data_IF_748107258910
#
_entry.id   IF_748107258910
#
_cell.length_a   1.000
_cell.length_b   1.000
_cell.length_c   1.000
_cell.angle_alpha   90.00
_cell.angle_beta   90.00
_cell.angle_gamma   90.00
#
_symmetry.space_group_name_H-M   'P 1'
#
loop_
_entity.id
_entity.type
_entity.pdbx_description
1 polymer ?
#
# COMPACT_ATOMS: atom_id res chain seq x y z
N UNK A 1 -15.23 -4.78 -15.73
CA UNK A 1 -14.44 -3.92 -16.41
C UNK A 1 -12.93 -4.60 -15.53
N UNK A 2 -12.10 -4.26 -16.02
CA UNK A 2 -11.04 -5.07 -15.18
C UNK A 2 -9.66 -3.51 -14.96
N UNK A 3 -9.10 -3.45 -13.90
CA UNK A 3 -8.58 -2.04 -13.67
C UNK A 3 -7.28 -2.58 -13.38
N UNK A 4 -6.24 -2.40 -14.10
CA UNK A 4 -4.68 -3.00 -13.93
C UNK A 4 -3.99 -1.75 -12.98
N UNK A 5 -3.44 -2.08 -11.56
CA UNK A 5 -2.82 -1.11 -11.01
C UNK A 5 -1.41 -1.61 -10.66
N UNK A 6 -0.63 0.24 -11.38
CA UNK A 6 1.21 -0.40 -11.53
C UNK A 6 1.37 0.59 -10.34
N UNK A 7 1.81 -0.01 -9.31
CA UNK A 7 2.36 1.06 -8.42
C UNK A 7 4.05 0.61 -7.97
N UNK A 8 4.80 1.90 -7.94
CA UNK A 8 6.08 1.31 -7.88
C UNK A 8 6.90 1.75 -6.69
N UNK A 9 5.81 2.11 -5.64
CA UNK A 9 6.08 2.16 -4.70
C UNK A 9 5.47 3.78 -3.54
N UNK A 10 5.79 4.31 -2.72
CA UNK A 10 5.83 5.39 -2.40
C UNK A 10 5.64 5.50 -0.55
N UNK A 11 4.69 6.69 -0.34
CA UNK A 11 4.69 6.68 1.27
C UNK A 11 4.12 5.38 1.98
N UNK A 12 3.31 4.23 1.28
CA UNK A 12 2.56 3.53 1.69
C UNK A 12 3.39 2.46 2.31
N UNK A 13 4.65 1.96 1.86
CA UNK A 13 5.35 1.14 1.15
C UNK A 13 6.44 1.84 2.78
N UNK A 14 6.45 2.77 2.80
CA UNK A 14 7.78 3.76 4.12
C UNK A 14 7.09 3.31 5.33
N UNK A 15 8.35 2.60 6.19
CA UNK A 15 8.54 2.25 7.71
C UNK A 15 9.25 3.05 7.92
N UNK A 16 9.14 4.11 8.96
CA UNK A 16 10.26 4.51 10.09
C UNK A 16 10.85 3.80 11.05
N UNK A 17 11.85 3.20 11.58
CA UNK A 17 12.45 2.64 12.15
C UNK A 17 12.94 3.62 13.39
N UNK A 18 12.45 3.42 14.49
CA UNK A 18 12.45 4.82 15.61
C UNK A 18 13.80 4.58 16.44
N UNK A 19 14.23 3.48 16.26
CA UNK A 19 15.56 2.96 16.78
C UNK A 19 16.65 3.86 16.28
N UNK A 20 16.50 4.00 14.87
CA UNK A 20 17.95 4.33 13.76
C UNK A 20 17.29 5.87 13.95
N UNK A 21 16.35 6.20 13.59
CA UNK A 21 15.57 7.17 13.13
C UNK A 21 15.71 7.18 11.86
N UNK A 22 15.70 5.97 10.89
CA UNK A 22 15.87 6.31 8.96
C UNK A 22 14.24 5.94 8.91
N UNK A 23 13.67 6.57 7.92
CA UNK A 23 12.91 6.13 7.23
C UNK A 23 13.35 5.75 5.85
N UNK A 24 13.02 4.54 5.36
CA UNK A 24 13.02 3.69 4.37
C UNK A 24 11.67 2.80 3.33
N UNK A 25 12.09 2.56 2.05
CA UNK A 25 11.06 1.75 1.89
C UNK A 25 11.06 0.55 3.00
N UNK A 26 10.20 -0.35 2.97
CA UNK A 26 10.32 -1.86 3.10
C UNK A 26 8.54 -2.89 2.43
N UNK A 27 8.21 -3.49 2.88
CA UNK A 27 7.50 -4.38 2.59
C UNK A 27 5.85 -3.35 1.82
N UNK A 28 5.26 -4.09 1.29
CA UNK A 28 4.17 -3.24 0.63
C UNK A 28 3.11 -3.90 1.40
N UNK A 29 2.36 -2.61 1.69
CA UNK A 29 0.48 -2.91 2.03
C UNK A 29 -0.52 -2.79 1.00
N UNK A 30 0.24 -2.24 -0.14
CA UNK A 30 -0.86 -2.32 -1.10
C UNK A 30 -2.21 -3.32 -1.66
N UNK A 31 -1.56 -4.45 -1.53
CA UNK A 31 -2.73 -5.12 -1.67
C UNK A 31 -3.31 -5.24 -0.68
N UNK A 32 -3.13 -5.27 0.78
CA UNK A 32 -4.32 -5.25 1.65
C UNK A 32 -4.96 -3.92 1.52
N UNK A 33 -4.47 -2.67 1.63
CA UNK A 33 -5.60 -1.61 0.92
C UNK A 33 -6.40 -1.66 0.12
N UNK A 34 -6.27 -2.24 -1.18
CA UNK A 34 -7.07 -2.25 -2.13
C UNK A 34 -8.01 -3.50 -1.91
N UNK A 35 -7.76 -4.11 -1.09
CA UNK A 35 -8.52 -5.22 -0.76
C UNK A 35 -9.68 -4.81 -0.03
N UNK A 36 -9.04 -3.82 1.43
CA UNK A 36 -10.01 -3.07 2.03
C UNK A 36 -10.62 -1.82 1.66
N UNK A 37 -10.24 -1.48 0.68
CA UNK A 37 -11.15 -0.09 -0.12
C UNK A 37 -11.70 -0.21 -0.91
N UNK A 38 -11.64 -0.92 -1.93
CA UNK A 38 -12.57 -1.76 -2.46
C UNK A 38 -14.27 -2.15 -2.18
N UNK A 39 -14.80 -0.52 -2.44
CA UNK A 39 -15.99 -1.14 -2.59
C UNK A 39 -16.75 -1.59 -3.81
N UNK A 40 -17.30 -3.29 -3.20
CA UNK A 40 -18.23 -3.47 -4.09
C UNK A 40 -20.14 -2.45 -4.25
N UNK A 41 -20.42 -2.52 -5.37
CA UNK A 41 -21.66 -1.80 -5.87
C UNK A 41 -22.71 -3.20 -4.98
N UNK A 42 -24.14 -3.51 -4.94
CA UNK A 42 -25.08 -4.19 -4.74
C UNK A 42 -24.52 -5.46 -6.21
N UNK A 43 -24.51 -6.56 -5.92
CA UNK A 43 -24.97 -7.31 -6.75
C UNK A 43 -25.89 -7.68 -7.61
#
# INVERSE_FOLDING_TARGET
MDLRILATGGTFDKRYDPITGVLGFGETHLHEIVARARVAGPL
#
